data_IF_321393914512
#
_entry.id   IF_321393914512
#
_cell.length_a   1.000
_cell.length_b   1.000
_cell.length_c   1.000
_cell.angle_alpha   90.00
_cell.angle_beta   90.00
_cell.angle_gamma   90.00
#
_symmetry.space_group_name_H-M   'P 1'
#
loop_
_entity.id
_entity.type
_entity.pdbx_description
1 polymer ?
#
# COMPACT_ATOMS: atom_id res chain seq x y z
N UNK A 1 -26.64 -0.82 -2.52
CA UNK A 1 -26.00 -1.00 -3.33
C UNK A 1 -24.67 -1.93 -3.50
N UNK A 2 -24.83 -3.04 -3.11
CA UNK A 2 -23.98 -4.01 -3.06
C UNK A 2 -23.32 -4.62 -4.49
N UNK A 3 -22.08 -3.44 -4.65
CA UNK A 3 -20.94 -3.59 -5.92
C UNK A 3 -20.16 -5.18 -5.43
N UNK A 4 -20.14 -5.32 -6.19
CA UNK A 4 -19.17 -7.05 -5.77
C UNK A 4 -17.45 -6.72 -5.25
N UNK A 5 -17.93 -6.52 -4.03
CA UNK A 5 -16.93 -6.27 -2.74
C UNK A 5 -16.03 -8.11 -3.06
N UNK A 6 -14.63 -8.02 -3.23
CA UNK A 6 -13.60 -9.06 -2.89
C UNK A 6 -13.07 -9.06 -1.83
N UNK A 7 -13.06 -9.64 -0.70
CA UNK A 7 -12.06 -10.09 0.39
C UNK A 7 -10.95 -10.45 -0.04
N UNK A 8 -9.53 -10.16 0.00
CA UNK A 8 -8.60 -10.46 0.16
C UNK A 8 -7.93 -10.65 1.66
N UNK A 9 -6.54 -11.47 1.68
CA UNK A 9 -5.87 -11.87 2.94
C UNK A 9 -4.29 -11.21 2.52
N UNK A 10 -3.37 -10.46 2.77
CA UNK A 10 -2.29 -10.55 2.33
C UNK A 10 -1.46 -10.43 3.75
N UNK A 11 -0.28 -11.32 3.45
CA UNK A 11 0.95 -11.20 4.67
C UNK A 11 1.54 -10.34 4.33
N UNK A 12 2.36 -9.35 5.28
CA UNK A 12 3.48 -7.98 4.89
C UNK A 12 4.22 -8.58 6.14
N UNK A 13 5.44 -8.26 5.66
CA UNK A 13 6.38 -7.86 6.88
C UNK A 13 6.45 -7.21 8.06
N UNK A 14 7.06 -7.37 8.99
CA UNK A 14 6.95 -6.60 10.53
C UNK A 14 7.05 -5.32 10.63
N UNK A 15 7.91 -4.93 9.62
CA UNK A 15 8.15 -3.40 9.07
C UNK A 15 7.64 -2.83 9.20
N UNK A 16 7.04 -3.20 7.41
CA UNK A 16 6.07 -2.75 6.47
C UNK A 16 4.50 -2.60 7.42
N UNK A 17 4.19 -3.44 8.21
CA UNK A 17 2.79 -3.30 9.33
C UNK A 17 2.75 -2.09 10.09
N UNK A 18 4.55 -1.91 10.98
CA UNK A 18 4.35 -0.53 11.76
C UNK A 18 4.54 0.36 10.69
N UNK A 19 5.12 0.59 9.86
CA UNK A 19 4.61 1.91 8.96
C UNK A 19 2.95 1.92 8.93
N UNK A 20 2.76 1.27 8.50
CA UNK A 20 1.21 1.15 8.17
C UNK A 20 0.14 1.45 9.36
N UNK A 21 0.42 0.91 10.91
CA UNK A 21 -0.18 1.70 11.84
C UNK A 21 0.09 3.30 12.41
N UNK A 22 1.48 3.47 11.63
CA UNK A 22 1.86 5.19 11.97
C UNK A 22 0.90 5.79 11.22
N UNK A 23 1.07 5.30 9.91
CA UNK A 23 0.12 5.85 9.04
C UNK A 23 -1.61 6.26 9.11
N UNK A 24 -1.69 4.70 9.47
CA UNK A 24 -2.97 4.64 10.83
C UNK A 24 -3.68 5.76 11.60
N UNK A 25 -2.60 5.81 12.31
CA UNK A 25 -2.70 6.61 13.54
C UNK A 25 -2.61 7.83 13.51
N UNK A 26 -1.69 8.49 11.98
CA UNK A 26 -2.00 10.04 11.75
C UNK A 26 -2.90 10.19 10.79
N UNK A 27 -2.26 10.36 9.56
CA UNK A 27 -3.20 10.26 8.32
C UNK A 27 -4.23 10.21 8.29
N UNK A 28 -4.42 8.64 8.62
CA UNK A 28 -5.98 8.25 8.44
C UNK A 28 -6.50 7.75 9.96
N UNK A 29 -6.65 8.71 10.62
CA UNK A 29 -7.20 8.43 12.03
C UNK A 29 -8.25 7.94 12.06
N UNK A 30 -8.98 8.92 11.36
CA UNK A 30 -10.69 8.94 11.21
C UNK A 30 -11.23 7.54 9.99
N UNK A 31 -10.47 7.13 9.60
CA UNK A 31 -10.59 6.02 8.36
C UNK A 31 -10.56 4.79 8.95
N UNK A 32 -11.31 3.79 8.08
CA UNK A 32 -10.48 1.94 8.49
C UNK A 32 -9.81 1.76 7.92
N UNK A 33 -9.32 0.97 7.86
CA UNK A 33 -7.67 0.64 7.53
C UNK A 33 -7.77 0.09 5.91
N UNK A 34 -9.04 -0.87 5.96
CA UNK A 34 -9.59 -1.17 4.44
C UNK A 34 -9.82 0.12 3.43
N UNK A 35 -10.03 1.36 3.90
CA UNK A 35 -10.43 2.43 3.68
C UNK A 35 -8.92 3.02 3.00
N UNK A 36 -7.96 2.97 4.03
CA UNK A 36 -6.40 3.46 4.47
C UNK A 36 -5.91 2.89 2.80
N UNK A 37 -5.98 1.39 3.03
CA UNK A 37 -5.26 0.21 2.18
C UNK A 37 -5.56 0.78 0.52
N UNK A 38 -7.28 0.51 0.39
CA UNK A 38 -7.59 0.82 -0.77
C UNK A 38 -6.82 2.73 -1.88
N UNK A 39 -7.15 3.90 -0.71
CA UNK A 39 -6.48 4.65 -1.05
C UNK A 39 -4.70 4.86 -1.54
N UNK A 40 -3.98 3.67 -0.42
CA UNK A 40 -2.33 3.80 -0.43
C UNK A 40 -2.61 3.32 -1.70
N UNK A 41 -3.00 2.10 -2.16
CA UNK A 41 -2.93 1.20 -3.56
C UNK A 41 -3.20 2.19 -5.10
N UNK A 42 -3.97 2.91 -4.63
CA UNK A 42 -4.64 3.94 -5.69
C UNK A 42 -3.87 5.05 -6.38
N UNK A 43 -3.00 5.57 -4.63
CA UNK A 43 -2.01 6.58 -4.93
C UNK A 43 -0.83 5.64 -5.59
N UNK A 44 -0.34 5.02 -5.43
CA UNK A 44 0.37 3.51 -5.77
C UNK A 44 0.34 3.72 -7.81
N UNK A 45 -0.98 2.80 -7.82
CA UNK A 45 -0.72 3.01 -8.89
C UNK A 45 -1.39 4.05 -9.78
N UNK A 46 -1.40 5.29 -9.55
CA UNK A 46 -1.47 6.87 -10.02
C UNK A 46 0.02 7.32 -10.02
N UNK A 47 0.82 6.99 -9.01
CA UNK A 47 2.35 7.46 -9.48
C UNK A 47 2.58 6.25 -10.43
N UNK A 48 2.70 5.00 -10.60
CA UNK A 48 3.29 4.49 -11.76
C UNK A 48 2.36 4.63 -12.81
N UNK A 49 1.25 5.27 -13.45
CA UNK A 49 0.70 5.68 -14.59
C UNK A 49 1.61 7.18 -15.11
N UNK A 50 2.05 7.36 -14.04
CA UNK A 50 2.94 9.31 -14.18
C UNK A 50 4.45 8.33 -14.79
N UNK A 51 4.93 7.80 -14.29
CA UNK A 51 6.51 7.00 -14.34
C UNK A 51 6.14 5.95 -15.40
N UNK A 52 6.73 6.00 -17.06
CA UNK A 52 7.02 5.18 -17.38
C UNK A 52 8.21 4.52 -16.55
N UNK A 53 7.86 2.94 -17.48
CA UNK A 53 8.58 2.03 -16.39
C UNK A 53 10.13 2.08 -16.47
N UNK A 54 10.70 2.51 -15.68
CA UNK A 54 12.22 2.18 -15.19
C UNK A 54 11.65 1.74 -13.83
N UNK A 55 11.71 0.42 -14.11
CA UNK A 55 12.28 -0.68 -12.73
C UNK A 55 13.58 -1.26 -12.70
N UNK A 56 14.36 -0.51 -12.12
CA UNK A 56 15.72 -0.79 -11.90
C UNK A 56 15.47 -1.36 -10.33
N UNK A 57 15.35 -3.00 -10.36
CA UNK A 57 15.42 -3.64 -9.20
C UNK A 57 16.81 -3.35 -8.54
N UNK A 58 17.30 -2.52 -7.78
CA UNK A 58 18.66 -2.78 -7.19
C UNK A 58 18.80 -3.50 -6.08
N UNK A 59 18.83 -4.69 -6.40
CA UNK A 59 19.44 -5.91 -5.68
C UNK A 59 20.69 -6.03 -5.25
N UNK A 60 20.15 -5.03 -4.04
CA UNK A 60 21.81 -5.23 -3.38
C UNK A 60 22.41 -6.68 -3.01
N UNK A 61 23.27 -7.37 -3.57
CA UNK A 61 23.95 -8.52 -3.10
C UNK A 61 25.18 -8.04 -2.36
N UNK A 62 24.67 -8.24 -0.88
CA UNK A 62 26.23 -8.14 -0.02
C UNK A 62 27.05 -9.82 -0.27
N UNK A 63 28.15 -9.48 -0.78
CA UNK A 63 29.20 -10.52 -0.48
C UNK A 63 29.63 -11.22 0.86
#
# INVERSE_FOLDING_TARGET
MAANDRRFTISVSPCMNEELILAKEGKYRNTTQNEMLRELILKGLESLQGEHPTLSCHHEQTA
#
